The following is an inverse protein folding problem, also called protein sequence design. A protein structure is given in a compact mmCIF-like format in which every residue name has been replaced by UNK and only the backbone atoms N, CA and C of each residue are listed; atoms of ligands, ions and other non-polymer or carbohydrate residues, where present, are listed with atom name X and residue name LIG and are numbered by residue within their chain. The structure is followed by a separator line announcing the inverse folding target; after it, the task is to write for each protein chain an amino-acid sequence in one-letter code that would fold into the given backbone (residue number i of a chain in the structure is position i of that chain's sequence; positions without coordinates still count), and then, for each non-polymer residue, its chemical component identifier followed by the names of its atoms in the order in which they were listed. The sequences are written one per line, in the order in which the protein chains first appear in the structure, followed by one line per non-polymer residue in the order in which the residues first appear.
data_IF_151306196168
#
_entry.id   IF_151306196168
#
_cell.length_a   1.000
_cell.length_b   1.000
_cell.length_c   1.000
_cell.angle_alpha   90.00
_cell.angle_beta   90.00
_cell.angle_gamma   90.00
#
_symmetry.space_group_name_H-M   'P 1'
#
loop_
_entity.id
_entity.type
_entity.pdbx_description
1 polymer ?
#
# COMPACT_ATOMS: atom_id res chain seq x y z
N UNK A 1 -40.04 -8.91 -18.19
CA UNK A 1 -38.81 -8.17 -18.74
C UNK A 1 -38.62 -7.16 -17.93
N UNK A 2 -37.80 -6.85 -17.23
CA UNK A 2 -37.13 -6.13 -16.73
C UNK A 2 -36.41 -4.87 -17.49
N UNK A 3 -37.23 -3.41 -18.05
CA UNK A 3 -37.00 -2.42 -18.42
C UNK A 3 -35.97 -1.54 -17.65
N UNK A 4 -34.91 -1.04 -18.07
CA UNK A 4 -33.42 0.13 -17.84
C UNK A 4 -33.31 1.04 -18.71
N UNK A 5 -33.45 1.83 -18.05
CA UNK A 5 -32.88 2.96 -18.52
C UNK A 5 -31.68 3.40 -19.06
N UNK A 6 -30.77 3.59 -19.53
CA UNK A 6 -29.59 4.02 -19.96
C UNK A 6 -29.73 5.01 -20.57
N UNK A 7 -28.79 6.25 -19.88
CA UNK A 7 -28.56 7.60 -20.36
C UNK A 7 -26.94 7.81 -20.46
N UNK A 8 -26.42 8.64 -21.54
CA UNK A 8 -25.06 8.88 -21.53
C UNK A 8 -24.98 10.51 -21.70
N UNK A 9 -24.33 10.82 -20.33
CA UNK A 9 -23.92 12.31 -20.80
C UNK A 9 -22.20 12.56 -20.51
N UNK A 10 -22.63 13.59 -21.27
CA UNK A 10 -20.99 14.31 -21.60
C UNK A 10 -20.38 14.90 -20.05
N UNK A 11 -19.15 14.59 -19.94
CA UNK A 11 -18.53 14.70 -18.28
C UNK A 11 -17.23 15.84 -19.04
N UNK A 12 -16.71 15.62 -19.85
CA UNK A 12 -15.84 16.07 -20.26
C UNK A 12 -14.90 16.52 -21.67
N UNK A 13 -13.93 16.91 -22.12
CA UNK A 13 -12.92 16.38 -23.38
C UNK A 13 -12.13 15.33 -23.03
N UNK A 14 -11.77 14.52 -23.64
CA UNK A 14 -10.79 13.54 -23.72
C UNK A 14 -9.55 14.00 -23.43
N UNK A 15 -8.38 13.68 -22.50
CA UNK A 15 -7.28 13.96 -22.55
C UNK A 15 -6.40 14.61 -23.16
N UNK A 16 -6.59 13.59 -24.44
CA UNK A 16 -5.90 14.36 -25.79
C UNK A 16 -6.58 15.73 -26.53
N UNK A 17 -7.49 15.71 -26.13
CA UNK A 17 -8.49 16.61 -26.85
C UNK A 17 -9.06 16.17 -27.76
N UNK A 18 -9.06 14.86 -28.37
CA UNK A 18 -9.79 14.27 -29.79
C UNK A 18 -10.67 13.37 -29.05
N UNK A 19 -11.79 13.62 -28.82
CA UNK A 19 -13.27 13.15 -27.90
C UNK A 19 -13.62 13.42 -26.64
N UNK A 20 -14.18 12.08 -25.92
CA UNK A 20 -14.88 12.93 -25.28
C UNK A 20 -15.10 12.15 -23.73
N UNK A 21 -14.79 12.38 -22.81
CA UNK A 21 -15.56 11.72 -21.07
C UNK A 21 -16.73 11.48 -21.29
N UNK A 22 -17.45 10.24 -21.30
CA UNK A 22 -18.57 9.84 -21.33
C UNK A 22 -19.32 8.95 -19.62
N UNK A 23 -20.17 9.61 -19.37
CA UNK A 23 -21.15 8.66 -18.03
C UNK A 23 -21.98 8.21 -18.17
N UNK A 24 -21.88 6.80 -18.37
CA UNK A 24 -23.63 5.91 -18.41
C UNK A 24 -23.97 5.86 -17.09
N UNK A 25 -25.08 6.14 -17.07
CA UNK A 25 -25.96 5.86 -16.30
C UNK A 25 -27.19 5.39 -16.22
N UNK A 26 -26.89 3.82 -15.80
CA UNK A 26 -27.98 2.65 -15.93
C UNK A 26 -29.06 2.59 -14.42
N UNK A 27 -30.14 2.88 -15.14
CA UNK A 27 -31.29 3.33 -14.18
C UNK A 27 -32.39 2.32 -13.94
N UNK A 28 -32.46 0.72 -13.37
CA UNK A 28 -33.22 -0.09 -13.34
C UNK A 28 -34.62 0.84 -13.25
N UNK A 29 -35.39 -0.24 -13.64
CA UNK A 29 -36.93 -0.23 -12.98
C UNK A 29 -37.57 -0.44 -12.06
N UNK A 30 -36.50 -1.49 -11.13
CA UNK A 30 -36.62 -2.01 -10.27
C UNK A 30 -36.46 -1.19 -8.84
N UNK A 31 -37.61 -0.65 -8.28
CA UNK A 31 -37.18 -0.12 -7.09
C UNK A 31 -36.19 0.17 -5.67
N UNK A 32 -36.06 -1.07 -6.16
CA UNK A 32 -34.91 -1.98 -5.18
C UNK A 32 -33.42 -1.88 -5.76
N UNK A 33 -33.34 -1.78 -6.95
CA UNK A 33 -32.54 -2.20 -7.56
C UNK A 33 -31.30 -0.16 -7.55
N UNK A 34 -30.07 -0.43 -7.29
CA UNK A 34 -29.01 0.75 -7.38
C UNK A 34 -28.79 1.31 -8.80
N UNK A 35 -29.22 2.26 -9.08
CA UNK A 35 -28.52 3.60 -10.13
C UNK A 35 -27.21 3.04 -10.22
N UNK A 36 -26.49 2.78 -11.54
CA UNK A 36 -25.15 2.51 -11.36
C UNK A 36 -24.53 3.68 -12.51
N UNK A 37 -23.20 3.83 -12.35
CA UNK A 37 -22.63 4.55 -13.08
C UNK A 37 -21.06 4.39 -13.32
N UNK A 38 -21.12 4.19 -14.70
CA UNK A 38 -20.09 3.57 -15.43
C UNK A 38 -19.45 5.07 -16.37
N UNK A 39 -18.14 4.80 -16.45
CA UNK A 39 -17.37 5.97 -17.36
C UNK A 39 -16.34 5.76 -18.29
N UNK A 40 -16.41 5.94 -19.66
CA UNK A 40 -16.14 5.79 -20.72
C UNK A 40 -15.61 6.84 -21.49
N UNK A 41 -14.12 6.54 -21.94
CA UNK A 41 -13.51 7.72 -22.89
C UNK A 41 -13.83 7.23 -23.99
N UNK A 42 -14.44 8.39 -25.06
CA UNK A 42 -14.57 7.90 -26.93
C UNK A 42 -13.58 7.85 -27.80
N UNK A 43 -12.72 8.00 -27.40
CA UNK A 43 -11.45 8.13 -27.97
C UNK A 43 -10.33 6.71 -27.82
N UNK A 44 -10.55 6.08 -28.75
CA UNK A 44 -10.00 4.65 -29.06
C UNK A 44 -8.39 4.66 -28.33
N UNK A 45 -7.45 5.69 -28.46
CA UNK A 45 -6.54 5.80 -28.10
C UNK A 45 -6.41 5.78 -26.34
N UNK A 46 -6.92 7.06 -25.76
CA UNK A 46 -7.04 7.19 -24.46
C UNK A 46 -8.33 6.20 -23.98
N UNK A 47 -9.13 5.43 -24.51
CA UNK A 47 -9.69 3.91 -23.99
C UNK A 47 -8.78 3.21 -23.30
N UNK A 48 -7.62 3.12 -24.51
CA UNK A 48 -6.23 1.96 -23.70
C UNK A 48 -5.65 2.41 -22.50
N UNK A 49 -5.91 3.69 -22.24
CA UNK A 49 -4.28 4.36 -21.47
C UNK A 49 -4.92 4.90 -20.48
N UNK A 50 -6.11 4.83 -20.17
CA UNK A 50 -6.97 5.48 -19.10
C UNK A 50 -8.03 4.45 -18.82
N UNK A 51 -8.67 4.33 -17.14
CA UNK A 51 -9.59 4.02 -16.42
C UNK A 51 -10.22 4.92 -15.58
N UNK A 52 -11.35 4.25 -14.68
CA UNK A 52 -11.63 5.07 -13.67
C UNK A 52 -11.46 4.42 -12.62
N UNK A 53 -11.18 5.04 -12.00
CA UNK A 53 -10.62 5.50 -10.42
C UNK A 53 -11.71 5.97 -9.31
N UNK A 54 -12.21 4.99 -8.52
CA UNK A 54 -13.39 5.48 -7.45
C UNK A 54 -14.48 6.13 -8.02
N UNK A 55 -14.73 5.98 -9.40
CA UNK A 55 -16.03 7.21 -10.26
C UNK A 55 -15.76 8.42 -10.14
N UNK A 56 -14.64 9.17 -9.75
CA UNK A 56 -14.19 10.66 -9.50
C UNK A 56 -12.61 11.08 -10.23
N UNK A 57 -11.82 9.98 -10.79
CA UNK A 57 -10.96 10.02 -11.30
C UNK A 57 -11.00 9.13 -12.63
N UNK A 58 -10.25 9.86 -14.17
CA UNK A 58 -9.51 8.87 -14.60
C UNK A 58 -8.14 8.59 -14.13
N UNK A 59 -7.75 7.51 -14.23
CA UNK A 59 -5.99 7.03 -13.79
C UNK A 59 -5.33 6.85 -15.05
N UNK A 60 -4.02 7.00 -15.57
CA UNK A 60 -3.08 6.63 -16.33
C UNK A 60 -3.02 5.23 -16.13
N UNK A 61 -3.46 3.88 -16.83
CA UNK A 61 -3.22 2.61 -16.50
C UNK A 61 -1.36 2.48 -16.49
N UNK A 62 -0.60 2.76 -17.53
CA UNK A 62 1.02 2.77 -17.28
C UNK A 62 1.41 3.18 -16.31
N UNK A 63 1.07 4.32 -15.13
CA UNK A 63 1.40 5.19 -13.94
C UNK A 63 1.11 4.20 -12.98
N UNK A 64 -0.03 3.62 -12.83
CA UNK A 64 -0.44 2.30 -12.11
C UNK A 64 0.11 1.33 -11.99
N UNK A 65 0.70 0.78 -12.82
CA UNK A 65 1.09 -0.16 -13.42
C UNK A 65 2.49 -0.24 -13.06
N UNK A 66 3.15 0.75 -13.03
CA UNK A 66 4.46 1.15 -12.98
C UNK A 66 4.39 1.57 -11.37
N UNK A 67 3.66 2.01 -10.81
CA UNK A 67 3.88 2.53 -9.25
C UNK A 67 3.14 1.06 -8.47
N UNK A 68 2.40 0.47 -9.06
CA UNK A 68 1.96 -1.20 -8.42
C UNK A 68 3.60 -2.15 -8.50
N UNK A 69 4.11 -2.27 -9.13
CA UNK A 69 5.29 -2.69 -9.38
C UNK A 69 6.58 -2.22 -8.54
N UNK A 70 6.69 -0.99 -8.53
CA UNK A 70 7.72 -0.01 -7.35
C UNK A 70 7.03 -0.69 -5.99
N UNK A 71 5.99 -0.93 -5.66
CA UNK A 71 5.34 -0.61 -4.79
C UNK A 71 5.52 -2.16 -4.10
N UNK A 72 5.66 -3.22 -5.11
CA UNK A 72 5.88 -4.89 -5.06
C UNK A 72 7.50 -5.11 -4.50
N UNK A 73 7.86 -4.09 -5.60
CA UNK A 73 9.46 -4.44 -5.16
C UNK A 73 9.81 -3.74 -4.01
N UNK A 74 9.24 -2.88 -3.42
CA UNK A 74 10.02 -2.32 -1.95
C UNK A 74 9.38 -3.10 -1.10
N UNK A 75 8.13 -3.89 -1.07
CA UNK A 75 7.50 -4.85 -0.17
C UNK A 75 8.07 -5.86 0.05
N UNK A 76 9.01 -6.24 -1.29
CA UNK A 76 9.50 -7.55 -1.40
C UNK A 76 10.82 -7.37 -0.55
N UNK A 77 11.65 -5.84 -0.86
CA UNK A 77 12.92 -5.34 -0.37
C UNK A 77 12.94 -5.66 1.09
N UNK A 78 11.65 -4.92 2.24
CA UNK A 78 10.94 -4.83 2.93
C UNK A 78 11.42 -6.20 3.73
N UNK A 79 10.69 -7.10 3.16
CA UNK A 79 10.29 -8.35 3.95
C UNK A 79 11.46 -9.46 3.93
N UNK A 80 12.35 -8.91 2.67
CA UNK A 80 13.71 -9.17 3.13
C UNK A 80 14.65 -9.08 4.31
N UNK A 81 14.37 -7.83 4.26
CA UNK A 81 15.24 -7.39 6.06
C UNK A 81 14.32 -8.16 7.31
N UNK A 82 12.91 -7.99 6.91
CA UNK A 82 11.93 -8.81 8.48
C UNK A 82 12.57 -10.00 8.55
N UNK A 83 12.36 -10.87 7.66
CA UNK A 83 12.79 -12.33 7.86
C UNK A 83 14.49 -12.79 8.17
N UNK A 84 15.48 -11.76 7.62
CA UNK A 84 16.82 -11.72 8.19
C UNK A 84 16.99 -11.69 9.38
N UNK A 85 16.25 -10.51 10.22
CA UNK A 85 16.47 -10.16 11.02
C UNK A 85 15.49 -10.86 12.49
N UNK A 86 14.79 -10.74 12.07
CA UNK A 86 13.47 -11.59 12.86
C UNK A 86 14.08 -12.67 14.53
N UNK A 87 14.83 -13.60 13.70
CA UNK A 87 15.61 -14.15 15.08
C UNK A 87 16.51 -13.10 15.74
N UNK A 88 16.73 -12.31 15.31
CA UNK A 88 17.92 -11.05 16.35
C UNK A 88 16.94 -9.89 16.90
N UNK A 89 15.71 -9.98 16.52
CA UNK A 89 14.72 -8.85 17.25
C UNK A 89 14.01 -10.14 18.51
N UNK A 90 13.99 -11.36 17.65
CA UNK A 90 13.29 -12.36 18.96
C UNK A 90 14.44 -12.70 20.37
N UNK A 91 15.37 -12.72 19.83
CA UNK A 91 16.81 -13.30 20.58
C UNK A 91 17.14 -11.78 21.99
N UNK A 92 17.10 -10.73 21.02
CA UNK A 92 16.98 -9.37 21.95
C UNK A 92 16.00 -9.62 22.81
N UNK A 93 14.92 -9.93 22.50
CA UNK A 93 13.37 -9.31 23.09
C UNK A 93 13.55 -10.68 24.95
N UNK A 94 14.11 -11.82 24.22
CA UNK A 94 14.07 -12.94 25.21
C UNK A 94 15.54 -12.82 26.19
N UNK A 95 16.46 -11.73 25.71
CA UNK A 95 17.55 -11.93 26.92
C UNK A 95 17.01 -10.54 27.68
N UNK A 96 15.89 -9.63 27.49
CA UNK A 96 15.47 -8.92 28.91
C UNK A 96 14.60 -9.35 29.33
N UNK A 97 13.94 -11.00 29.13
CA UNK A 97 13.16 -11.44 30.03
C UNK A 97 11.85 -10.52 30.47
N UNK A 98 11.62 -10.08 29.35
CA UNK A 98 10.13 -9.28 29.79
C UNK A 98 8.95 -9.71 30.28
N UNK A 99 8.35 -9.62 31.34
CA UNK A 99 7.17 -10.74 31.83
C UNK A 99 5.73 -10.28 31.56
N UNK A 100 6.26 -9.10 30.68
CA UNK A 100 4.12 -9.15 29.82
C UNK A 100 4.43 -8.75 28.29
N UNK A 101 3.38 -8.59 27.96
CA UNK A 101 2.81 -8.42 26.60
C UNK A 101 3.06 -6.94 26.28
N UNK A 102 2.54 -5.64 27.60
CA UNK A 102 2.33 -4.36 27.88
C UNK A 102 4.21 -4.17 27.87
N UNK A 103 4.97 -5.21 28.36
CA UNK A 103 6.74 -4.26 28.23
C UNK A 103 7.50 -5.00 27.11
N UNK A 104 6.74 -5.72 26.42
CA UNK A 104 7.44 -6.18 24.65
C UNK A 104 6.62 -4.90 24.16
N UNK A 105 5.81 -4.50 24.31
CA UNK A 105 5.20 -3.62 23.09
C UNK A 105 6.03 -2.28 23.81
N UNK A 106 5.97 -1.63 25.17
CA UNK A 106 6.62 -0.43 25.31
C UNK A 106 8.36 -0.58 24.62
N UNK A 107 9.23 -1.93 24.92
CA UNK A 107 10.08 -1.86 24.49
C UNK A 107 10.21 -1.44 23.06
N UNK A 108 9.39 -1.86 21.66
CA UNK A 108 9.46 -1.52 20.81
C UNK A 108 9.21 -0.42 19.75
N UNK A 109 8.22 -0.14 20.92
CA UNK A 109 7.17 1.20 21.10
C UNK A 109 9.29 1.82 21.34
N UNK A 110 9.75 2.08 22.16
CA UNK A 110 10.87 2.90 22.58
C UNK A 110 12.02 3.31 21.81
N UNK A 111 11.88 1.85 20.77
CA UNK A 111 12.73 1.68 19.48
C UNK A 111 12.34 2.28 18.17
N UNK A 112 10.74 3.39 18.39
CA UNK A 112 10.57 3.02 17.40
C UNK A 112 9.76 2.42 15.95
N UNK A 113 9.72 0.57 16.45
CA UNK A 113 9.80 -0.53 15.64
C UNK A 113 8.63 -0.45 15.89
N UNK A 114 7.85 -0.47 16.65
CA UNK A 114 5.98 -0.48 16.78
C UNK A 114 5.41 0.57 15.84
N UNK A 115 4.31 0.17 14.82
CA UNK A 115 3.45 1.43 14.57
C UNK A 115 2.25 0.86 15.06
N UNK A 116 1.88 0.17 16.09
CA UNK A 116 0.24 0.02 16.76
C UNK A 116 0.44 0.16 17.93
N UNK A 117 -0.76 0.19 18.28
CA UNK A 117 -1.09 0.58 19.65
C UNK A 117 -1.01 -0.97 20.59
N UNK A 118 -1.12 -0.63 21.77
CA UNK A 118 -0.61 -1.79 22.28
C UNK A 118 -2.54 -2.80 22.49
N UNK A 119 -3.40 -2.41 22.17
CA UNK A 119 -4.64 -3.68 21.69
C UNK A 119 -4.49 -3.82 20.46
N UNK A 120 -4.02 -3.38 19.34
CA UNK A 120 -3.47 -4.27 18.22
C UNK A 120 -2.70 -5.10 18.51
N UNK A 121 -1.36 -4.65 19.00
CA UNK A 121 -0.59 -5.80 19.63
C UNK A 121 -1.03 -6.85 20.26
N UNK A 122 -1.84 -6.73 21.10
CA UNK A 122 -1.77 -7.48 21.67
C UNK A 122 -3.14 -8.48 20.81
N UNK A 123 -3.88 -8.21 20.11
CA UNK A 123 -4.70 -9.03 19.20
C UNK A 123 -4.03 -9.93 18.84
N UNK A 124 -2.79 -9.38 18.10
CA UNK A 124 -2.10 -9.86 17.13
C UNK A 124 -1.06 -10.92 18.02
N UNK A 125 -0.62 -10.77 18.89
CA UNK A 125 0.44 -11.86 19.78
C UNK A 125 -0.86 -13.02 20.22
N UNK A 126 -1.96 -12.77 20.86
CA UNK A 126 -2.53 -13.24 21.26
C UNK A 126 -3.22 -14.61 19.62
N UNK A 127 -3.07 -13.99 18.38
CA UNK A 127 -3.08 -15.04 17.76
C UNK A 127 -2.08 -15.96 16.92
N UNK A 128 -0.93 -15.66 18.31
CA UNK A 128 -0.26 -16.75 17.68
C UNK A 128 1.21 -15.77 16.92
N UNK A 129 1.26 -14.75 16.81
CA UNK A 129 2.39 -14.22 15.95
C UNK A 129 3.45 -14.07 17.19
N UNK A 130 4.80 -13.58 17.01
CA UNK A 130 6.13 -13.03 17.27
C UNK A 130 5.98 -11.51 17.49
N UNK A 131 6.78 -11.13 18.61
CA UNK A 131 7.15 -10.18 18.27
C UNK A 131 8.08 -8.69 17.04
N UNK A 132 8.70 -10.10 16.84
CA UNK A 132 9.27 -9.81 15.85
C UNK A 132 8.47 -9.84 14.75
N UNK A 133 7.65 -10.35 14.40
CA UNK A 133 6.41 -10.67 12.98
C UNK A 133 5.48 -9.45 13.20
N UNK A 134 5.30 -8.99 14.55
CA UNK A 134 4.51 -7.49 14.67
C UNK A 134 5.34 -6.36 14.30
N UNK A 135 6.76 -6.21 14.75
CA UNK A 135 7.63 -5.18 14.90
C UNK A 135 7.81 -5.13 13.09
N UNK A 136 8.13 -3.41 12.93
CA UNK A 136 8.48 -2.48 11.57
C UNK A 136 10.14 -2.28 11.65
N UNK A 137 10.88 -3.07 11.76
CA UNK A 137 12.33 -3.12 12.36
C UNK A 137 12.94 -1.84 11.47
N UNK A 138 12.26 -1.94 9.71
CA UNK A 138 13.02 -1.14 8.61
C UNK A 138 12.82 0.50 9.73
N UNK A 139 11.54 1.11 10.08
CA UNK A 139 10.98 2.09 10.50
C UNK A 139 12.37 2.46 10.98
N UNK A 140 13.39 2.17 12.16
CA UNK A 140 14.88 2.30 12.96
C UNK A 140 15.78 1.78 12.78
N UNK A 141 16.05 2.32 11.25
CA UNK A 141 17.35 1.49 10.55
C UNK A 141 18.68 1.71 11.40
N UNK A 142 18.81 2.57 12.12
CA UNK A 142 19.99 2.64 13.00
C UNK A 142 19.61 1.77 14.37
N UNK A 143 18.67 2.02 15.03
CA UNK A 143 18.57 0.47 15.95
C UNK A 143 19.09 -0.89 15.59
N UNK A 144 18.90 -0.87 14.44
CA UNK A 144 18.05 -2.38 13.76
C UNK A 144 20.16 -2.90 13.53
N UNK A 145 20.90 -1.79 12.78
CA UNK A 145 22.51 -1.88 12.33
C UNK A 145 22.91 -2.19 13.47
N UNK A 146 22.54 -1.48 14.81
CA UNK A 146 22.93 -1.67 16.08
C UNK A 146 22.57 -2.87 16.86
N UNK A 147 21.62 -3.44 16.85
CA UNK A 147 21.08 -4.90 17.13
C UNK A 147 22.05 -5.62 16.04
N UNK A 148 21.94 -5.32 14.38
CA UNK A 148 23.05 -6.39 14.28
C UNK A 148 24.30 -6.59 14.49
N UNK A 149 24.96 -5.51 14.83
CA UNK A 149 26.37 -5.55 15.39
C UNK A 149 26.56 -6.48 16.47
N UNK A 150 25.92 -6.50 17.12
CA UNK A 150 25.83 -6.97 18.35
C UNK A 150 25.81 -8.57 17.93
N UNK A 151 25.03 -8.94 16.96
CA UNK A 151 25.40 -10.43 16.27
C UNK A 151 25.98 -10.78 15.33
N UNK A 152 26.84 -9.70 14.73
CA UNK A 152 27.73 -9.76 14.00
C UNK A 152 27.27 -10.20 12.21
N UNK A 153 26.16 -9.54 12.03
CA UNK A 153 25.10 -9.78 10.69
C UNK A 153 24.92 -8.45 10.20
N UNK A 154 26.11 -7.14 10.66
CA UNK A 154 25.69 -5.81 9.82
C UNK A 154 25.90 -6.44 7.99
N UNK A 155 27.58 -6.76 8.27
CA UNK A 155 27.63 -6.98 6.64
C UNK A 155 26.42 -7.56 5.64
N UNK A 156 25.45 -8.45 6.45
CA UNK A 156 24.42 -9.15 6.00
C UNK A 156 22.83 -7.79 6.03
N UNK A 157 22.55 -7.40 6.89
CA UNK A 157 21.36 -6.35 7.17
C UNK A 157 21.69 -4.82 6.15
N UNK A 158 22.82 -4.23 6.32
CA UNK A 158 23.23 -2.64 5.90
C UNK A 158 22.87 -2.88 4.12
N UNK A 159 23.10 -3.76 3.48
CA UNK A 159 22.68 -4.14 2.10
C UNK A 159 21.84 -4.42 1.77
N UNK A 160 20.41 -4.85 2.64
CA UNK A 160 19.21 -4.81 2.01
C UNK A 160 18.42 -3.77 2.51
N UNK A 161 18.57 -2.91 3.69
CA UNK A 161 18.60 -1.89 4.11
C UNK A 161 18.23 -0.47 2.95
N UNK A 162 19.57 -0.44 2.32
CA UNK A 162 19.91 0.45 1.49
C UNK A 162 19.33 0.09 0.21
N UNK A 163 18.89 -1.02 -0.43
CA UNK A 163 18.19 -1.97 -1.08
C UNK A 163 16.17 -1.59 -1.21
N UNK A 164 16.07 -1.53 0.54
CA UNK A 164 14.98 -1.00 0.54
C UNK A 164 14.42 0.76 0.87
N UNK A 165 15.43 1.36 0.95
CA UNK A 165 15.83 2.47 0.63
C UNK A 165 15.55 2.87 -0.80
N UNK A 166 16.17 2.65 -1.20
CA UNK A 166 15.95 3.23 -2.84
C UNK A 166 14.88 2.46 -3.38
N UNK A 167 14.37 1.13 -2.77
CA UNK A 167 13.16 1.18 -3.23
C UNK A 167 11.77 1.91 -2.98
N UNK A 168 11.92 2.48 -1.71
CA UNK A 168 10.83 3.16 -0.81
C UNK A 168 10.68 4.91 -2.34
N UNK A 169 12.48 4.93 -2.04
CA UNK A 169 12.66 6.47 -3.34
C UNK A 169 11.97 5.92 -3.92
N UNK A 170 12.17 5.13 -4.54
CA UNK A 170 11.56 4.62 -6.40
C UNK A 170 9.91 4.90 -6.29
N UNK A 171 9.18 3.93 -5.47
CA UNK A 171 7.99 3.92 -5.04
C UNK A 171 7.55 5.60 -4.95
N UNK A 172 7.95 6.11 -4.07
CA UNK A 172 7.36 7.50 -3.68
C UNK A 172 7.83 8.56 -4.67
N UNK A 173 8.71 8.28 -5.48
CA UNK A 173 9.05 9.17 -6.93
C UNK A 173 7.83 9.49 -7.61
N UNK A 174 7.73 7.74 -7.78
CA UNK A 174 6.20 7.56 -9.25
C UNK A 174 4.67 8.47 -8.70
N UNK A 175 4.10 9.14 -9.88
CA UNK A 175 3.05 10.13 -9.55
C UNK A 175 1.95 9.40 -10.75
N UNK A 176 0.85 8.45 -10.36
CA UNK A 176 -0.35 8.54 -10.96
C UNK A 176 -0.68 9.48 -11.62
N UNK A 177 -0.90 9.87 -12.98
CA UNK A 177 -1.72 11.08 -13.63
C UNK A 177 -2.92 10.61 -13.24
N UNK A 178 -3.71 11.82 -12.88
CA UNK A 178 -5.09 11.40 -12.69
C UNK A 178 -5.84 12.96 -13.26
N UNK A 179 -6.42 12.41 -13.67
CA UNK A 179 -7.53 13.59 -14.36
C UNK A 179 -9.29 13.58 -13.87
N UNK A 180 -10.10 14.75 -13.23
CA UNK A 180 -10.97 14.73 -12.62
C UNK A 180 -11.95 14.80 -13.35
N UNK A 181 -13.15 13.69 -13.02
CA UNK A 181 -14.18 13.72 -13.81
C UNK A 181 -14.93 14.87 -13.64
N UNK A 182 -15.26 15.79 -14.39
CA UNK A 182 -16.11 17.16 -13.62
C UNK A 182 -17.68 16.69 -13.37
N UNK A 183 -17.94 17.05 -12.38
CA UNK A 183 -19.55 16.86 -12.07
C UNK A 183 -20.69 17.48 -13.14
#
# INVERSE_FOLDING_TARGET
MSTSEVFTNRKGPCPCGKGEILEHVDSPDNPWSRVSYSYAVSCPKCSKEWHTSDGRYLSNISDEQARRAAFQEYTAAVHEVEVLVEPLIDAYLDSLSLKSMAAEHRRLQMHLVMPMDIIAYRKQRNAGKTPSQIASPVRNPKWLLELSDRHRRRSEVEPLLKKAEMAEMSYEALKVRTIPISS
#
